data_IF_541820806716
#
_entry.id   IF_541820806716
#
_cell.length_a   1.000
_cell.length_b   1.000
_cell.length_c   1.000
_cell.angle_alpha   90.00
_cell.angle_beta   90.00
_cell.angle_gamma   90.00
#
_symmetry.space_group_name_H-M   'P 1'
#
loop_
_entity.id
_entity.type
_entity.pdbx_description
1 polymer ?
#
# COMPACT_ATOMS: atom_id res chain seq x y z
N UNK A 1 -8.53 3.18 -7.29
CA UNK A 1 -8.17 4.28 -6.98
C UNK A 1 -7.14 4.42 -5.89
N UNK A 2 -6.26 5.66 -6.11
CA UNK A 2 -5.29 6.12 -5.52
C UNK A 2 -5.40 7.50 -5.11
N UNK A 3 -4.54 7.33 -3.87
CA UNK A 3 -4.90 8.89 -3.41
C UNK A 3 -3.38 9.71 -2.49
N UNK A 4 -2.84 10.73 -3.03
CA UNK A 4 -1.73 11.10 -2.30
C UNK A 4 -1.70 11.39 -0.93
N UNK A 5 -0.21 10.98 -0.40
CA UNK A 5 -0.28 11.27 0.88
C UNK A 5 0.99 12.53 0.86
N UNK A 6 0.09 13.94 1.54
CA UNK A 6 0.88 15.18 1.49
C UNK A 6 1.66 15.32 3.16
N UNK A 7 2.10 14.13 3.61
CA UNK A 7 2.85 14.19 4.66
C UNK A 7 3.42 12.57 4.92
N UNK A 8 3.94 12.05 4.18
CA UNK A 8 4.59 10.45 4.04
C UNK A 8 5.42 10.33 5.75
N UNK A 9 5.94 11.18 6.36
CA UNK A 9 6.81 10.96 7.22
C UNK A 9 5.67 10.63 8.50
N UNK A 10 4.50 11.79 8.86
CA UNK A 10 3.22 11.75 9.86
C UNK A 10 2.53 10.65 9.88
N UNK A 11 2.48 10.02 8.29
CA UNK A 11 1.25 9.20 8.06
C UNK A 11 2.36 7.92 8.29
N UNK A 12 3.62 7.65 8.57
CA UNK A 12 4.98 6.21 8.81
C UNK A 12 4.43 6.47 10.32
N UNK A 13 4.46 7.69 11.11
CA UNK A 13 4.83 7.81 12.54
C UNK A 13 3.37 6.91 13.34
N UNK A 14 2.52 7.74 12.31
CA UNK A 14 0.74 7.59 12.96
C UNK A 14 0.62 6.15 13.03
N UNK A 15 1.00 5.61 12.01
CA UNK A 15 0.82 4.26 10.79
C UNK A 15 1.54 3.46 11.79
N UNK A 16 2.74 3.29 12.73
CA UNK A 16 3.68 2.61 13.34
C UNK A 16 2.82 3.00 14.48
N UNK A 17 2.00 4.14 15.42
CA UNK A 17 1.61 3.87 16.71
C UNK A 17 0.18 3.67 16.79
N UNK A 18 -0.40 3.27 15.32
CA UNK A 18 -1.76 2.37 15.79
C UNK A 18 -1.29 1.02 15.70
N UNK A 19 -1.36 0.38 14.88
CA UNK A 19 -0.80 -0.89 14.30
C UNK A 19 0.36 -1.94 15.26
N UNK A 20 0.79 -0.68 16.14
CA UNK A 20 2.19 -1.38 16.49
C UNK A 20 3.35 -2.03 15.46
N UNK A 21 3.46 -1.23 14.22
CA UNK A 21 4.08 -2.06 13.19
C UNK A 21 4.83 -0.80 12.23
N UNK A 22 5.91 -0.70 11.99
CA UNK A 22 6.74 0.07 10.94
C UNK A 22 6.47 0.10 9.55
N UNK A 23 6.23 0.79 8.73
CA UNK A 23 6.39 0.52 7.63
C UNK A 23 8.11 0.52 6.58
N UNK A 24 8.73 0.64 7.33
CA UNK A 24 10.04 0.84 6.91
C UNK A 24 10.64 1.43 6.45
N UNK A 25 10.01 2.54 5.24
CA UNK A 25 10.03 3.20 4.36
C UNK A 25 9.05 4.32 4.16
N UNK A 26 8.88 5.83 3.78
CA UNK A 26 8.37 6.14 3.72
C UNK A 26 7.29 6.35 2.28
N UNK A 27 5.92 5.76 2.73
CA UNK A 27 5.05 5.98 1.73
C UNK A 27 4.52 7.36 0.66
N UNK A 28 4.26 7.76 -0.40
CA UNK A 28 3.73 8.84 -0.95
C UNK A 28 2.49 8.73 -1.56
N UNK A 29 1.68 7.57 -1.10
CA UNK A 29 0.67 7.42 -1.87
C UNK A 29 0.09 5.64 -1.00
N UNK A 30 -1.79 6.07 -0.87
CA UNK A 30 -2.28 4.47 -0.89
C UNK A 30 -3.28 4.37 -2.39
N UNK A 31 -2.54 3.03 -2.78
CA UNK A 31 -3.53 2.15 -3.86
C UNK A 31 -4.64 1.49 -3.41
N UNK A 32 -5.65 1.02 -4.08
CA UNK A 32 -6.10 -0.30 -3.96
C UNK A 32 -6.90 -0.54 -5.20
N UNK A 33 -6.15 -0.39 -6.33
CA UNK A 33 -6.11 -0.91 -7.77
C UNK A 33 -4.70 -0.90 -8.27
N UNK A 34 -4.61 -2.17 -8.23
CA UNK A 34 -3.30 -2.41 -8.79
C UNK A 34 -2.60 -1.91 -10.14
N UNK A 35 -3.80 -0.84 -10.86
CA UNK A 35 -3.39 -0.06 -12.35
C UNK A 35 -3.22 0.80 -12.06
N UNK A 36 -3.38 1.86 -10.80
CA UNK A 36 -3.27 3.15 -10.28
C UNK A 36 -2.50 3.18 -9.36
N UNK A 37 -1.58 2.22 -9.04
CA UNK A 37 -0.40 2.13 -8.09
C UNK A 37 0.48 3.44 -8.68
N UNK A 38 1.32 3.57 -8.05
CA UNK A 38 3.33 4.02 -8.18
C UNK A 38 4.18 3.71 -7.41
N UNK A 39 5.17 3.63 -8.09
CA UNK A 39 6.17 3.05 -7.04
C UNK A 39 6.47 3.93 -5.88
N UNK A 40 7.13 3.33 -4.59
CA UNK A 40 7.04 4.07 -3.04
C UNK A 40 5.24 4.26 -2.48
N UNK A 41 4.52 3.66 -3.83
CA UNK A 41 2.92 3.64 -3.15
C UNK A 41 2.53 2.36 -1.69
N UNK A 42 2.16 2.77 -0.83
CA UNK A 42 1.24 1.41 -0.36
C UNK A 42 0.16 0.92 -0.45
N UNK A 43 -0.11 -0.36 -0.99
CA UNK A 43 -1.25 -0.82 -1.94
C UNK A 43 -1.95 -1.94 -0.88
N UNK A 44 -3.40 -1.19 -0.60
CA UNK A 44 -4.14 -2.01 -0.31
C UNK A 44 -4.78 -3.22 -0.78
N UNK A 45 -4.57 -4.83 -0.61
CA UNK A 45 -4.77 -5.95 -1.18
C UNK A 45 -6.57 -5.79 -0.33
N UNK A 46 -7.41 -5.67 -1.77
CA UNK A 46 -8.92 -6.13 -1.33
C UNK A 46 -9.69 -7.30 -2.16
N UNK A 47 -10.01 -8.09 -1.02
CA UNK A 47 -10.63 -9.19 -1.83
C UNK A 47 -11.97 -9.04 -2.42
N UNK A 48 -12.71 -8.87 -3.11
CA UNK A 48 -13.82 -8.67 -4.05
C UNK A 48 -14.39 -9.58 -4.36
N UNK A 49 -15.55 -9.85 -5.11
CA UNK A 49 -16.33 -10.56 -5.35
C UNK A 49 -16.03 -10.96 -6.96
N UNK A 50 -15.50 -10.28 -7.64
CA UNK A 50 -14.44 -10.52 -8.94
C UNK A 50 -13.04 -10.54 -9.11
N UNK A 51 -12.60 -10.48 -8.01
CA UNK A 51 -11.03 -9.79 -8.58
C UNK A 51 -10.06 -10.26 -6.93
N UNK A 52 -9.41 -10.85 -6.60
CA UNK A 52 -8.53 -10.59 -5.76
C UNK A 52 -7.38 -9.58 -5.96
N UNK A 53 -7.31 -8.78 -4.49
CA UNK A 53 -5.82 -7.55 -4.72
C UNK A 53 -5.06 -8.58 -4.45
N UNK A 54 -4.63 -9.54 -3.71
CA UNK A 54 -3.34 -10.44 -3.63
C UNK A 54 -2.53 -11.06 -4.49
N UNK A 55 -3.30 -11.13 -6.16
CA UNK A 55 -2.87 -11.85 -7.11
C UNK A 55 -2.39 -11.18 -7.42
N UNK A 56 -1.94 -9.81 -7.01
CA UNK A 56 -0.70 -8.91 -8.14
C UNK A 56 -0.20 -8.88 -7.32
N UNK A 57 0.58 -9.05 -6.04
CA UNK A 57 1.49 -8.62 -5.19
C UNK A 57 2.68 -9.03 -6.04
N UNK A 58 2.93 -9.72 -6.46
CA UNK A 58 4.28 -10.30 -7.24
C UNK A 58 4.49 -9.29 -8.24
N UNK A 59 4.13 -8.49 -9.23
CA UNK A 59 3.95 -8.04 -9.92
C UNK A 59 4.33 -6.38 -9.26
N UNK A 60 3.33 -5.98 -8.19
CA UNK A 60 3.16 -4.79 -7.46
C UNK A 60 5.12 -4.57 -7.02
N UNK A 61 5.82 -5.52 -6.20
CA UNK A 61 6.97 -5.74 -5.70
C UNK A 61 8.08 -5.30 -7.25
N UNK A 62 7.91 -5.83 -8.20
CA UNK A 62 8.97 -6.17 -9.18
C UNK A 62 9.10 -4.63 -9.41
N UNK A 63 7.42 -3.98 -9.89
CA UNK A 63 7.07 -2.77 -10.42
C UNK A 63 7.66 -1.39 -9.51
N UNK A 64 8.06 -1.82 -7.95
CA UNK A 64 8.33 -0.60 -6.48
C UNK A 64 7.36 -0.30 -5.91
N UNK A 65 6.08 -0.90 -5.69
CA UNK A 65 5.25 -1.04 -4.58
C UNK A 65 6.10 -1.08 -3.17
N UNK A 66 6.11 -0.14 -2.55
CA UNK A 66 7.02 -0.07 -1.13
C UNK A 66 6.46 -1.15 0.08
N UNK A 67 5.22 -1.49 0.25
CA UNK A 67 4.29 -1.79 1.43
C UNK A 67 2.93 -2.86 0.29
N UNK A 68 2.93 -3.70 1.28
CA UNK A 68 1.18 -4.14 0.89
C UNK A 68 0.75 -4.26 2.15
N UNK A 69 -0.41 -3.96 1.72
CA UNK A 69 -1.21 -4.39 3.54
C UNK A 69 -2.48 -5.48 2.90
N UNK A 70 -2.40 -6.65 3.07
CA UNK A 70 -3.16 -7.81 2.88
C UNK A 70 -3.76 -8.42 3.73
N UNK A 71 -4.75 -9.44 3.77
CA UNK A 71 -5.96 -9.69 4.71
C UNK A 71 -5.58 -11.22 4.21
N UNK A 72 -6.08 -12.52 5.41
CA UNK A 72 -6.31 -13.32 5.14
C UNK A 72 -7.28 -13.95 4.28
#
# INVERSE_FOLDING_TARGET
>A
MRINLPRPDLFSQVFGEVTGTGLGSSVHGIATDSREFKAGDLYIALKGKRTDGHTFLKELEIDGCAVALVSE
#
